data_IF_807319051250
#
_entry.id   IF_807319051250
#
_cell.length_a   1.000
_cell.length_b   1.000
_cell.length_c   1.000
_cell.angle_alpha   90.00
_cell.angle_beta   90.00
_cell.angle_gamma   90.00
#
_symmetry.space_group_name_H-M   'P 1'
#
loop_
_entity.id
_entity.type
_entity.pdbx_description
1 polymer ?
#
# COMPACT_ATOMS: atom_id res chain seq x y z
N UNK A 1 -15.87 -6.44 10.80
CA UNK A 1 -15.91 -6.02 9.34
C UNK A 1 -15.17 -7.07 8.26
N UNK A 2 -15.23 -7.16 6.89
CA UNK A 2 -14.54 -7.92 6.53
C UNK A 2 -13.75 -6.32 5.05
N UNK A 3 -12.71 -6.42 5.57
CA UNK A 3 -11.73 -5.49 4.90
C UNK A 3 -11.58 -6.18 3.32
N UNK A 4 -11.88 -5.53 2.12
CA UNK A 4 -11.60 -6.16 0.85
C UNK A 4 -10.15 -5.13 0.34
N UNK A 5 -9.24 -6.31 0.98
CA UNK A 5 -7.86 -5.83 0.57
C UNK A 5 -7.55 -5.90 -0.81
N UNK A 6 -7.06 -5.28 -1.78
CA UNK A 6 -6.45 -5.69 -2.85
C UNK A 6 -5.06 -5.12 -2.95
N UNK A 7 -4.15 -5.90 -2.54
CA UNK A 7 -2.84 -5.62 -2.23
C UNK A 7 -2.13 -5.81 -3.70
N UNK A 8 -1.69 -5.34 -4.22
CA UNK A 8 -1.30 -4.94 -5.72
C UNK A 8 0.35 -4.70 -5.90
N UNK A 9 1.37 -6.28 -6.17
CA UNK A 9 2.71 -6.37 -6.13
C UNK A 9 2.61 -5.70 -7.29
N UNK A 10 3.97 -4.94 -7.13
CA UNK A 10 5.38 -4.67 -8.65
C UNK A 10 6.03 -5.86 -8.48
N UNK A 11 6.31 -7.09 -9.12
CA UNK A 11 6.98 -7.80 -9.47
C UNK A 11 7.73 -6.75 -10.45
N UNK A 12 8.92 -7.49 -10.54
CA UNK A 12 9.60 -7.06 -11.71
C UNK A 12 10.49 -8.72 -12.01
N UNK A 13 10.08 -9.45 -13.28
CA UNK A 13 10.72 -10.42 -13.70
C UNK A 13 12.03 -10.53 -13.63
N UNK A 14 12.66 -9.62 -14.11
CA UNK A 14 14.46 -9.14 -13.81
C UNK A 14 14.76 -8.99 -13.26
N UNK A 15 14.20 -8.47 -12.17
CA UNK A 15 14.59 -7.97 -10.82
C UNK A 15 15.30 -9.19 -10.20
N UNK A 16 15.99 -9.04 -9.10
CA UNK A 16 16.76 -9.85 -8.29
C UNK A 16 15.94 -10.44 -7.09
N UNK A 17 14.84 -9.61 -7.16
CA UNK A 17 13.47 -9.99 -5.44
C UNK A 17 12.75 -10.69 -6.48
N UNK A 18 12.36 -11.40 -7.30
CA UNK A 18 11.55 -12.41 -7.79
C UNK A 18 11.69 -13.85 -6.41
N UNK A 19 12.47 -13.76 -6.25
CA UNK A 19 12.97 -14.69 -4.93
C UNK A 19 12.22 -14.67 -3.32
N UNK A 20 11.92 -13.58 -3.27
CA UNK A 20 11.83 -12.92 -1.75
C UNK A 20 9.51 -13.19 -2.28
N UNK A 21 9.23 -13.36 -3.02
CA UNK A 21 7.79 -13.58 -3.26
C UNK A 21 7.58 -14.88 -2.39
N UNK A 22 8.08 -15.61 -2.60
CA UNK A 22 7.69 -17.05 -1.29
C UNK A 22 7.82 -16.03 -0.02
N UNK A 23 8.83 -15.48 0.24
CA UNK A 23 8.36 -15.09 1.81
C UNK A 23 7.59 -14.30 2.13
N UNK A 24 6.98 -13.39 1.37
CA UNK A 24 5.64 -12.54 1.12
C UNK A 24 4.43 -13.55 1.32
N UNK A 25 4.51 -14.87 0.65
CA UNK A 25 3.75 -15.66 0.33
C UNK A 25 3.40 -16.66 2.00
N UNK A 26 4.87 -16.70 2.24
CA UNK A 26 5.12 -17.38 4.00
C UNK A 26 4.08 -16.41 4.97
N UNK A 27 4.34 -15.28 4.83
CA UNK A 27 3.85 -14.09 6.15
C UNK A 27 2.75 -13.61 6.02
N UNK A 28 2.90 -12.16 5.71
CA UNK A 28 1.54 -11.48 5.77
C UNK A 28 0.66 -11.71 4.87
N UNK A 29 1.33 -11.90 3.35
CA UNK A 29 0.73 -12.13 2.62
C UNK A 29 -0.49 -13.65 2.13
N UNK A 30 0.01 -14.42 3.19
CA UNK A 30 -1.38 -15.77 3.43
C UNK A 30 -2.55 -15.23 4.22
N UNK A 31 -2.36 -14.18 5.37
CA UNK A 31 -3.45 -13.21 6.23
C UNK A 31 -4.80 -12.98 5.64
N UNK A 32 -4.16 -12.89 4.07
CA UNK A 32 -5.23 -11.57 3.49
C UNK A 32 -6.23 -12.41 2.29
N UNK A 33 -7.81 -11.91 2.61
CA UNK A 33 -8.63 -12.74 2.06
C UNK A 33 -8.43 -12.67 0.23
N UNK A 34 -7.80 -11.42 -0.08
CA UNK A 34 -7.67 -11.11 -1.50
C UNK A 34 -6.41 -10.82 -2.04
N UNK A 35 -5.55 -11.01 -2.90
CA UNK A 35 -4.30 -10.50 -2.69
C UNK A 35 -4.41 -10.59 -4.29
N UNK A 36 -3.47 -9.58 -5.36
CA UNK A 36 -3.12 -9.98 -6.72
C UNK A 36 -1.73 -9.15 -7.05
N UNK A 37 -1.11 -10.51 -7.23
CA UNK A 37 0.40 -9.65 -7.92
C UNK A 37 -0.01 -9.41 -9.45
N UNK A 38 0.70 -8.96 -9.18
CA UNK A 38 0.98 -7.86 -10.68
C UNK A 38 2.56 -7.94 -11.45
N UNK A 39 2.39 -8.43 -12.77
CA UNK A 39 3.70 -8.24 -13.09
C UNK A 39 3.41 -7.84 -14.76
N UNK A 40 5.11 -7.79 -15.35
CA UNK A 40 5.26 -7.46 -16.41
C UNK A 40 4.69 -9.04 -17.54
N UNK A 41 4.46 -9.59 -17.02
CA UNK A 41 4.22 -11.06 -17.52
C UNK A 41 3.23 -11.67 -16.83
N UNK A 42 2.48 -12.62 -17.41
CA UNK A 42 2.13 -13.64 -16.48
C UNK A 42 2.55 -14.53 -16.16
N UNK A 43 2.70 -15.48 -15.10
CA UNK A 43 3.14 -16.52 -14.57
C UNK A 43 2.92 -17.57 -13.44
N UNK A 44 2.34 -18.83 -13.67
CA UNK A 44 1.69 -19.68 -12.84
C UNK A 44 1.99 -20.58 -11.52
N UNK A 45 3.68 -19.99 -11.60
CA UNK A 45 4.17 -20.95 -10.68
C UNK A 45 4.25 -19.34 -9.50
N UNK A 46 4.18 -17.89 -9.36
CA UNK A 46 3.56 -17.10 -8.55
C UNK A 46 2.42 -16.47 -9.91
N UNK A 47 1.02 -16.60 -9.35
CA UNK A 47 -0.20 -16.44 -9.81
C UNK A 47 0.22 -14.99 -10.17
N UNK A 48 0.52 -14.52 -11.38
CA UNK A 48 0.93 -13.23 -11.18
C UNK A 48 -0.25 -12.24 -12.41
N UNK A 49 -0.88 -11.43 -12.46
CA UNK A 49 -1.77 -10.65 -13.93
C UNK A 49 -0.66 -9.85 -14.16
N UNK A 50 -0.76 -10.03 -15.91
CA UNK A 50 -0.08 -9.43 -16.59
C UNK A 50 -0.84 -7.94 -16.59
N UNK A 51 0.10 -6.81 -16.28
CA UNK A 51 -0.02 -5.76 -16.18
C UNK A 51 -0.95 -5.13 -17.52
N UNK A 52 -0.07 -5.85 -18.46
CA UNK A 52 -0.13 -5.17 -20.34
C UNK A 52 0.92 -3.85 -20.11
N UNK A 53 2.13 -3.49 -19.14
CA UNK A 53 2.80 -2.51 -18.97
C UNK A 53 4.14 -3.02 -18.88
N UNK A 54 4.99 -2.44 -19.93
CA UNK A 54 6.59 -3.00 -20.12
C UNK A 54 7.32 -2.77 -19.08
N UNK A 55 7.87 -3.33 -18.16
CA UNK A 55 8.69 -3.18 -17.31
C UNK A 55 9.93 -2.35 -17.65
N UNK A 56 9.70 -0.87 -16.26
CA UNK A 56 11.00 -0.17 -16.86
C UNK A 56 11.90 -0.37 -14.95
N UNK A 57 13.14 0.30 -15.41
CA UNK A 57 14.06 0.36 -14.34
C UNK A 57 13.84 1.55 -13.36
N UNK A 58 12.56 2.32 -13.75
CA UNK A 58 12.48 3.44 -13.41
C UNK A 58 11.38 3.99 -13.70
N UNK A 59 10.45 4.62 -12.27
CA UNK A 59 9.06 5.43 -12.65
C UNK A 59 8.53 3.97 -12.58
N UNK A 60 7.06 3.51 -12.29
CA UNK A 60 6.32 2.83 -12.24
C UNK A 60 4.83 3.07 -12.49
N UNK A 61 4.85 4.86 -12.90
CA UNK A 61 3.14 5.33 -13.29
C UNK A 61 2.67 4.44 -13.69
N UNK A 62 2.69 4.06 -15.05
CA UNK A 62 1.84 3.35 -16.12
C UNK A 62 1.40 2.05 -15.46
N UNK A 63 2.07 1.32 -14.87
CA UNK A 63 1.99 0.10 -13.91
C UNK A 63 1.00 0.39 -12.91
N UNK A 64 1.52 1.60 -12.28
CA UNK A 64 0.24 1.94 -11.07
C UNK A 64 -0.89 2.12 -11.55
N UNK A 65 -1.32 2.90 -12.39
CA UNK A 65 -2.31 2.85 -13.15
C UNK A 65 -3.13 1.78 -13.65
N UNK A 66 -2.47 0.75 -14.15
CA UNK A 66 -3.09 -0.31 -14.54
C UNK A 66 -3.55 -1.28 -13.45
N UNK A 67 -3.22 -1.14 -12.15
CA UNK A 67 -3.88 -1.63 -11.04
C UNK A 67 -5.01 -0.88 -10.52
N UNK A 68 -4.44 0.60 -10.89
CA UNK A 68 -6.10 1.71 -9.89
C UNK A 68 -7.30 0.88 -11.28
N UNK A 69 -7.38 1.09 -12.48
CA UNK A 69 -7.81 1.07 -13.22
C UNK A 69 -8.46 -0.63 -13.10
N UNK A 70 -7.96 -2.08 -12.70
CA UNK A 70 -8.16 -3.39 -12.42
C UNK A 70 -8.98 -3.32 -10.67
N UNK A 71 -8.45 -2.52 -10.47
CA UNK A 71 -9.21 -2.26 -9.27
C UNK A 71 -10.49 -1.90 -9.15
N UNK A 72 -10.21 -0.64 -9.85
CA UNK A 72 -11.71 0.30 -9.87
C UNK A 72 -12.67 -0.66 -11.09
N UNK A 73 -12.29 -1.88 -11.86
CA UNK A 73 -13.10 -2.38 -12.53
C UNK A 73 -13.48 -3.48 -11.64
N UNK A 74 -13.04 -4.34 -11.12
CA UNK A 74 -13.47 -5.34 -9.41
C UNK A 74 -15.08 -4.72 -8.96
N UNK A 75 -14.06 -3.13 -8.39
CA UNK A 75 -15.28 -2.70 -7.91
C UNK A 75 -16.08 -1.95 -8.47
N UNK A 76 -16.59 -1.79 -9.84
CA UNK A 76 -17.40 -1.30 -10.83
C UNK A 76 -18.45 -2.00 -11.24
N UNK A 77 -19.13 -3.17 -10.78
CA UNK A 77 -19.91 -4.01 -11.07
C UNK A 77 -21.06 -4.06 -10.13
N UNK A 78 -21.24 -3.32 -8.87
CA UNK A 78 -21.94 -3.45 -7.89
C UNK A 78 -21.86 -1.82 -6.72
N UNK A 79 -22.60 -1.40 -6.48
CA UNK A 79 -23.24 -0.42 -5.53
C UNK A 79 -22.43 -1.69 -4.32
N UNK A 80 -22.27 -1.68 -3.32
CA UNK A 80 -22.51 -2.71 -1.95
C UNK A 80 -23.78 -2.40 -1.67
N UNK A 81 -25.01 -3.65 -1.79
CA UNK A 81 -25.81 -3.60 -1.09
C UNK A 81 -25.56 -4.35 0.24
N UNK A 82 -24.18 -4.68 0.55
CA UNK A 82 -23.94 -5.04 1.47
C UNK A 82 -23.04 -4.55 1.95
N UNK A 83 -22.61 -4.49 3.03
CA UNK A 83 -21.55 -3.27 4.46
C UNK A 83 -20.55 -3.36 4.40
N UNK A 84 -19.80 -3.74 3.47
CA UNK A 84 -17.97 -3.76 3.08
C UNK A 84 -17.43 -2.65 2.20
N UNK A 85 -16.58 -1.84 3.46
CA UNK A 85 -15.33 -1.07 3.29
C UNK A 85 -14.23 -1.62 2.64
N UNK A 86 -14.06 -1.29 1.27
CA UNK A 86 -13.16 -1.98 0.35
C UNK A 86 -11.68 -0.67 0.32
N UNK A 87 -10.57 -1.25 0.46
CA UNK A 87 -9.38 -0.60 0.78
C UNK A 87 -8.46 -1.08 -0.62
N UNK A 88 -7.74 -0.22 -1.10
CA UNK A 88 -6.81 -0.50 -2.10
C UNK A 88 -5.15 -0.55 -1.81
N UNK A 89 -4.47 -1.21 -1.37
CA UNK A 89 -3.47 -1.94 -1.47
C UNK A 89 -2.23 -1.95 -2.12
N UNK A 90 -1.53 -0.68 -2.43
CA UNK A 90 -0.35 -1.29 -3.57
C UNK A 90 1.05 -1.08 -2.74
N UNK A 91 1.39 -2.65 -2.22
CA UNK A 91 2.75 -2.50 -2.36
C UNK A 91 3.99 -3.35 -3.08
N UNK A 92 5.11 -2.96 -2.55
CA UNK A 92 6.35 -2.72 -3.34
C UNK A 92 6.75 -4.60 -3.20
N UNK A 93 7.90 -5.49 -3.44
CA UNK A 93 8.18 -6.86 -3.14
C UNK A 93 8.80 -7.00 -2.99
N UNK A 94 9.61 -5.96 -2.10
CA UNK A 94 10.46 -5.70 -1.24
C UNK A 94 10.43 -5.08 0.27
N UNK A 95 8.88 -5.03 0.57
CA UNK A 95 8.13 -4.97 1.39
C UNK A 95 7.83 -5.42 2.72
N UNK A 96 7.90 -5.72 3.66
CA UNK A 96 7.13 -6.25 4.67
C UNK A 96 6.36 -5.70 5.18
N UNK A 97 4.70 -6.03 5.85
CA UNK A 97 3.56 -5.19 6.32
C UNK A 97 3.03 -6.03 7.13
N UNK A 98 2.60 -5.25 8.57
CA UNK A 98 1.81 -5.88 9.36
C UNK A 98 0.52 -5.50 9.60
N UNK A 99 0.23 -6.61 9.19
CA UNK A 99 -1.18 -6.37 8.31
C UNK A 99 -2.50 -6.44 9.21
N UNK A 100 -2.87 -7.08 10.66
CA UNK A 100 -3.68 -7.23 11.41
C UNK A 100 -4.06 -5.76 12.10
N UNK A 101 -3.45 -5.27 13.23
CA UNK A 101 -4.36 -4.61 14.38
C UNK A 101 -3.68 -3.33 14.03
N UNK A 102 -2.57 -2.31 12.86
CA UNK A 102 -2.79 -2.03 12.53
C UNK A 102 -3.29 -0.78 11.35
N UNK A 103 -3.25 -1.56 10.39
CA UNK A 103 -3.74 -1.16 9.59
C UNK A 103 -5.41 -1.53 9.66
N UNK A 104 -5.91 -2.20 10.49
CA UNK A 104 -8.03 -2.23 10.95
C UNK A 104 -8.04 -1.06 11.78
N UNK A 105 -6.90 -0.96 12.24
CA UNK A 105 -6.67 0.10 13.18
C UNK A 105 -7.48 1.45 12.40
N UNK A 106 -6.45 1.63 11.50
CA UNK A 106 -6.16 2.43 10.82
C UNK A 106 -7.91 3.00 9.60
N UNK A 107 -8.27 1.44 9.03
CA UNK A 107 -9.31 1.73 8.62
C UNK A 107 -10.40 1.82 9.36
N UNK A 108 -10.81 1.46 10.86
CA UNK A 108 -11.71 1.92 11.75
C UNK A 108 -11.63 3.10 12.47
N UNK A 109 -10.77 4.01 12.30
CA UNK A 109 -10.85 5.51 12.60
C UNK A 109 -11.43 5.90 10.87
N UNK A 110 -11.33 5.17 9.98
CA UNK A 110 -11.94 5.98 8.87
C UNK A 110 -13.37 5.52 8.43
N UNK A 111 -13.43 4.56 9.06
CA UNK A 111 -14.94 4.00 8.59
C UNK A 111 -16.24 4.39 9.05
N UNK A 112 -16.01 5.01 10.65
CA UNK A 112 -16.50 6.23 11.28
C UNK A 112 -17.11 7.05 9.94
N UNK A 113 -16.27 7.65 9.31
CA UNK A 113 -16.54 8.50 8.07
C UNK A 113 -17.36 7.92 7.04
N UNK A 114 -18.83 7.56 6.84
CA UNK A 114 -19.09 6.57 6.26
C UNK A 114 -20.03 7.93 4.90
N UNK A 115 -19.16 8.62 4.38
CA UNK A 115 -18.79 9.68 3.74
C UNK A 115 -18.09 9.20 2.36
N UNK A 116 -19.14 8.56 1.45
CA UNK A 116 -18.38 7.69 0.02
C UNK A 116 -17.76 8.75 -0.67
N UNK A 117 -18.06 10.29 -0.66
CA UNK A 117 -16.89 11.11 -0.91
C UNK A 117 -15.99 11.69 -0.11
N UNK A 118 -15.56 11.16 0.65
CA UNK A 118 -14.33 10.73 1.47
C UNK A 118 -13.09 10.33 0.47
N UNK A 119 -12.63 10.88 0.23
CA UNK A 119 -11.36 10.61 -0.85
C UNK A 119 -9.90 11.00 -0.04
N UNK A 120 -9.12 9.20 0.47
CA UNK A 120 -8.12 9.44 0.78
C UNK A 120 -7.14 9.09 0.05
N UNK A 121 -5.49 9.02 0.62
CA UNK A 121 -4.26 7.89 0.40
C UNK A 121 -3.79 8.15 1.74
N UNK A 122 -3.65 7.22 2.35
CA UNK A 122 -2.46 6.95 3.64
C UNK A 122 -1.24 6.23 2.81
N UNK A 123 -0.23 6.84 3.37
CA UNK A 123 1.35 6.64 3.27
C UNK A 123 1.92 7.62 3.93
N UNK A 124 3.52 7.43 3.70
CA UNK A 124 4.52 8.53 4.70
C UNK A 124 4.15 9.52 3.33
N UNK A 125 3.96 10.66 3.81
CA UNK A 125 3.63 12.01 3.07
C UNK A 125 4.70 12.86 3.44
N UNK A 126 5.14 13.03 1.85
CA UNK A 126 6.22 14.15 1.49
C UNK A 126 5.74 14.90 0.60
N UNK A 127 6.50 16.41 0.39
CA UNK A 127 5.94 17.69 0.25
C UNK A 127 6.74 17.97 -0.89
N UNK A 128 6.47 18.91 -2.19
CA UNK A 128 7.10 19.20 -3.17
C UNK A 128 6.79 20.26 -3.58
N UNK A 129 7.94 21.17 -3.76
CA UNK A 129 8.00 22.68 -4.21
C UNK A 129 7.36 23.75 -3.61
N UNK A 130 6.67 23.38 -2.24
CA UNK A 130 6.04 24.46 -1.19
C UNK A 130 6.75 25.89 -1.22
N UNK A 131 6.03 26.85 -1.61
CA UNK A 131 5.98 28.02 -1.47
C UNK A 131 6.78 28.59 -0.16
N UNK A 132 7.40 29.27 0.52
CA UNK A 132 7.32 30.00 1.59
C UNK A 132 6.25 30.08 2.23
N UNK A 133 4.99 30.78 1.83
CA UNK A 133 3.26 30.70 2.16
C UNK A 133 2.63 29.49 1.92
N UNK A 134 3.09 28.33 1.87
CA UNK A 134 2.68 27.03 1.62
C UNK A 134 1.31 27.09 0.38
N UNK A 135 1.59 28.04 -0.02
CA UNK A 135 -0.26 28.63 -1.22
C UNK A 135 0.45 27.43 -2.72
N UNK A 136 1.65 27.68 -3.00
CA UNK A 136 1.92 26.20 -3.95
C UNK A 136 2.64 24.74 -3.43
N UNK A 137 3.16 24.19 -4.44
CA UNK A 137 3.65 22.82 -3.96
C UNK A 137 2.09 21.90 -3.36
N UNK A 138 2.79 20.73 -3.62
CA UNK A 138 1.84 19.69 -3.04
C UNK A 138 2.39 18.27 -2.99
N UNK A 139 1.43 17.75 -1.70
CA UNK A 139 1.90 16.96 -0.95
C UNK A 139 1.11 15.27 -1.97
N UNK A 140 2.23 13.95 -2.02
CA UNK A 140 2.61 12.89 -2.15
C UNK A 140 2.89 11.84 -1.17
N UNK A 141 1.73 10.51 -1.31
CA UNK A 141 2.39 9.56 -0.67
C UNK A 141 3.74 9.06 -1.51
N UNK A 142 4.79 8.80 -0.42
CA UNK A 142 6.09 8.40 -0.89
C UNK A 142 6.24 6.42 -1.66
N UNK A 143 6.41 6.87 -2.93
CA UNK A 143 6.55 5.27 -3.31
C UNK A 143 7.57 4.38 -2.58
N UNK A 144 8.93 4.52 -2.30
CA UNK A 144 9.88 4.66 -1.63
C UNK A 144 9.68 3.91 -0.16
N UNK A 145 8.22 4.21 0.93
CA UNK A 145 7.57 3.18 1.78
C UNK A 145 7.34 2.15 1.34
N UNK A 146 7.71 1.42 -0.19
CA UNK A 146 6.78 0.45 -0.97
C UNK A 146 5.70 -0.38 -0.55
N UNK A 147 4.68 1.09 0.06
CA UNK A 147 3.33 0.58 0.40
C UNK A 147 1.80 1.85 0.45
N UNK A 148 1.24 1.87 -0.06
CA UNK A 148 0.46 3.58 -0.24
C UNK A 148 -1.11 2.32 -0.12
N UNK A 149 -2.36 3.23 0.65
CA UNK A 149 -3.26 2.92 0.99
C UNK A 149 -4.33 3.93 0.14
N UNK A 150 -5.00 3.06 -0.83
CA UNK A 150 -6.51 4.25 -1.49
C UNK A 150 -7.49 4.05 -0.47
N UNK A 151 -8.84 4.89 -0.93
CA UNK A 151 -9.97 4.45 -0.53
C UNK A 151 -10.58 4.53 -2.28
N UNK A 152 -11.74 3.64 -2.11
CA UNK A 152 -12.23 3.44 -3.24
C UNK A 152 -12.77 4.85 -4.29
N UNK A 153 -13.35 5.54 -3.63
CA UNK A 153 -13.42 6.88 -3.91
C UNK A 153 -11.96 7.85 -4.31
N UNK A 154 -10.92 7.88 -3.27
CA UNK A 154 -9.73 8.23 -4.50
C UNK A 154 -9.58 7.05 -5.42
N UNK A 155 -9.51 6.04 -5.85
CA UNK A 155 -8.90 5.30 -6.86
C UNK A 155 -10.05 5.69 -8.32
N UNK A 156 -11.66 5.36 -8.16
CA UNK A 156 -12.24 6.02 -9.10
C UNK A 156 -12.03 7.55 -9.34
N UNK A 157 -11.84 8.62 -8.96
CA UNK A 157 -11.42 10.27 -8.84
C UNK A 157 -9.96 10.09 -9.75
N UNK A 158 -8.80 8.88 -9.54
CA UNK A 158 -7.70 9.25 -9.88
C UNK A 158 -8.05 8.65 -11.26
N UNK A 159 -8.46 7.27 -11.41
CA UNK A 159 -9.14 6.43 -12.56
C UNK A 159 -9.66 7.40 -13.73
N UNK A 160 -10.40 8.78 -13.65
CA UNK A 160 -11.41 9.40 -14.15
C UNK A 160 -10.74 10.65 -14.78
N UNK A 161 -10.12 10.78 -13.77
CA UNK A 161 -9.26 12.62 -14.23
C UNK A 161 -7.81 12.69 -14.07
N UNK A 162 -7.32 11.47 -13.60
CA UNK A 162 -5.99 11.80 -13.79
C UNK A 162 -5.29 10.30 -14.80
N UNK A 163 -4.13 11.01 -15.48
CA UNK A 163 -3.20 10.22 -16.15
C UNK A 163 -1.89 10.51 -16.13
N UNK A 164 -1.14 9.13 -16.85
CA UNK A 164 0.23 8.92 -16.46
C UNK A 164 0.61 9.56 -17.67
N UNK A 165 1.54 10.43 -17.62
CA UNK A 165 2.28 10.93 -18.56
C UNK A 165 3.24 10.82 -19.78
N UNK A 166 3.96 9.53 -18.88
CA UNK A 166 5.23 8.53 -19.45
C UNK A 166 4.54 7.55 -18.86
N UNK A 167 5.24 5.49 -19.26
CA UNK A 167 5.55 4.72 -18.29
C UNK A 167 6.39 4.79 -17.02
N UNK A 168 7.25 5.47 -17.32
CA UNK A 168 8.55 5.75 -16.31
C UNK A 168 8.44 6.76 -15.82
N UNK A 169 7.20 7.50 -15.49
CA UNK A 169 7.01 9.14 -14.79
C UNK A 169 6.94 8.49 -13.37
N UNK A 170 7.56 8.99 -12.31
CA UNK A 170 7.53 8.85 -10.63
C UNK A 170 5.94 8.83 -10.53
N UNK A 171 5.53 7.74 -10.33
CA UNK A 171 4.14 7.32 -9.96
C UNK A 171 3.42 7.82 -8.41
N UNK A 172 4.25 7.99 -7.97
CA UNK A 172 3.99 8.52 -6.21
C UNK A 172 3.64 10.28 -6.74
N UNK A 173 4.91 11.03 -7.14
CA UNK A 173 4.34 12.32 -7.53
C UNK A 173 3.23 12.77 -8.38
N UNK A 174 3.11 12.05 -9.51
CA UNK A 174 1.96 11.93 -10.08
C UNK A 174 0.59 11.74 -9.36
N UNK A 175 0.21 10.89 -8.73
CA UNK A 175 -0.26 10.64 -8.11
C UNK A 175 -0.57 11.81 -7.03
N UNK A 176 0.33 12.27 -6.31
CA UNK A 176 0.44 13.40 -5.11
C UNK A 176 -0.55 15.16 -6.14
N UNK A 177 0.41 14.98 -7.35
CA UNK A 177 -0.33 16.57 -8.40
C UNK A 177 -1.84 15.97 -8.87
N UNK A 178 -2.18 14.89 -8.81
CA UNK A 178 -3.40 14.58 -9.69
C UNK A 178 -4.21 14.61 -8.04
N UNK A 179 -3.91 14.25 -6.97
CA UNK A 179 -4.45 14.26 -5.48
C UNK A 179 -5.04 16.19 -5.12
N UNK A 180 -3.61 16.95 -5.44
CA UNK A 180 -3.83 18.26 -5.47
C UNK A 180 -4.75 18.73 -6.19
N UNK A 181 -4.83 18.57 -7.00
CA UNK A 181 -5.91 19.28 -8.65
C UNK A 181 -7.03 18.61 -8.32
N UNK A 182 -7.38 17.36 -7.80
CA UNK A 182 -8.86 16.69 -7.32
C UNK A 182 -9.02 17.05 -6.34
N UNK A 183 -8.54 17.08 -5.41
CA UNK A 183 -8.86 17.70 -3.99
C UNK A 183 -8.89 16.36 -2.86
N UNK A 184 -7.97 15.07 -3.26
CA UNK A 184 -8.10 13.93 -2.31
C UNK A 184 -7.17 14.47 -1.66
N UNK A 185 -7.31 14.04 -0.23
CA UNK A 185 -6.72 14.20 0.47
C UNK A 185 -5.76 13.00 1.24
N UNK A 186 -4.47 13.69 1.08
CA UNK A 186 -2.77 12.67 1.45
C UNK A 186 -2.42 12.71 2.91
N UNK A 187 -2.80 11.66 3.77
CA UNK A 187 -3.04 11.88 5.19
C UNK A 187 -0.98 10.63 5.44
N UNK A 188 -0.67 11.35 6.01
CA UNK A 188 0.64 11.07 6.86
C UNK A 188 0.11 9.79 7.72
N UNK A 189 1.04 8.60 7.63
CA UNK A 189 1.20 7.78 9.03
C UNK A 189 2.71 8.08 8.90
N UNK A 190 3.46 8.11 10.46
CA UNK A 190 5.23 7.92 10.82
C UNK A 190 4.92 6.50 11.07
N UNK A 191 4.45 5.91 10.74
CA UNK A 191 4.26 3.86 10.87
C UNK A 191 4.43 3.37 10.09
N UNK A 192 4.83 3.65 8.82
CA UNK A 192 5.20 3.65 7.10
C UNK A 192 6.57 3.79 7.24
N UNK A 193 7.56 3.37 6.74
CA UNK A 193 9.09 3.03 6.62
C UNK A 193 9.56 3.00 5.33
N UNK A 194 10.68 3.55 5.33
CA UNK A 194 11.16 3.65 3.63
C UNK A 194 12.51 2.84 3.74
N UNK A 195 13.03 2.15 4.68
CA UNK A 195 14.07 1.91 4.94
C UNK A 195 14.36 0.88 5.95
N UNK A 196 15.24 -0.21 5.70
CA UNK A 196 15.36 -1.17 6.77
C UNK A 196 15.15 -1.10 8.48
N UNK A 197 14.88 -2.09 9.06
CA UNK A 197 15.16 -2.16 10.82
C UNK A 197 16.05 -1.19 11.05
N UNK A 198 16.95 -1.39 10.66
CA UNK A 198 18.38 -1.45 10.98
C UNK A 198 18.67 0.27 10.86
N UNK A 199 17.63 0.81 9.89
CA UNK A 199 18.20 2.46 9.69
C UNK A 199 17.15 3.15 10.61
N UNK A 200 16.30 2.96 11.23
CA UNK A 200 15.57 3.47 12.68
C UNK A 200 16.08 3.07 13.76
N UNK A 201 16.20 3.81 14.94
CA UNK A 201 16.30 3.61 16.38
C UNK A 201 15.73 2.86 16.96
N UNK A 202 15.61 1.92 17.75
CA UNK A 202 14.98 0.59 18.45
C UNK A 202 13.63 0.96 19.53
N UNK A 203 13.75 2.32 19.91
CA UNK A 203 12.60 2.91 20.57
C UNK A 203 11.48 3.43 19.55
N UNK A 204 11.01 3.12 18.73
CA UNK A 204 10.06 3.15 17.98
C UNK A 204 8.94 2.43 18.26
N UNK A 205 7.55 3.35 17.89
CA UNK A 205 6.39 2.61 17.80
C UNK A 205 6.27 1.98 16.91
N UNK A 206 5.48 0.76 17.33
CA UNK A 206 4.65 -0.10 16.49
C UNK A 206 5.02 0.14 14.85
N UNK A 207 6.06 -0.54 14.00
CA UNK A 207 5.78 -0.17 12.54
C UNK A 207 4.57 -1.11 11.83
N UNK A 208 4.89 -0.18 10.91
CA UNK A 208 3.20 -1.30 9.68
C UNK A 208 4.52 -1.19 8.42
N UNK A 209 5.50 -0.93 8.27
CA UNK A 209 5.94 -1.45 7.27
C UNK A 209 7.62 -1.30 7.17
N UNK A 210 8.33 -1.96 6.56
CA UNK A 210 9.59 -2.09 6.36
C UNK A 210 10.05 -2.29 5.09
N UNK A 211 10.64 -1.63 4.36
CA UNK A 211 11.24 -1.15 2.91
C UNK A 211 12.67 -1.65 2.96
N UNK A 212 12.93 -2.09 1.49
CA UNK A 212 14.29 -3.09 1.07
C UNK A 212 14.86 -4.01 1.85
N UNK A 213 14.78 -5.55 1.24
CA UNK A 213 15.04 -6.61 1.66
C UNK A 213 16.70 -6.85 1.61
N UNK A 214 17.22 -5.94 0.96
CA UNK A 214 19.25 -5.81 0.75
C UNK A 214 19.75 -6.03 2.04
N UNK A 215 20.93 -7.04 2.09
CA UNK A 215 21.83 -7.48 3.38
C UNK A 215 20.45 -7.86 4.89
N UNK A 216 18.84 -8.11 4.70
CA UNK A 216 18.86 -8.22 5.66
C UNK A 216 18.00 -10.09 5.86
N UNK A 217 17.69 -10.33 6.39
CA UNK A 217 16.68 -11.68 6.84
C UNK A 217 15.54 -11.56 6.80
N UNK A 218 14.62 -11.38 5.33
CA UNK A 218 13.22 -10.68 5.09
C UNK A 218 12.63 -11.45 6.61
N UNK A 219 12.59 -13.10 6.66
CA UNK A 219 11.62 -13.87 7.33
C UNK A 219 12.37 -13.07 8.60
N UNK A 220 13.08 -13.42 9.33
CA UNK A 220 13.91 -13.09 10.64
C UNK A 220 13.21 -11.64 11.11
N UNK A 221 13.51 -10.82 10.30
CA UNK A 221 12.63 -9.02 10.88
C UNK A 221 11.29 -9.37 10.50
N UNK A 222 10.11 -10.17 9.77
CA UNK A 222 9.35 -10.05 9.67
C UNK A 222 8.63 -10.55 11.12
N UNK A 223 8.96 -11.97 11.66
CA UNK A 223 8.94 -12.60 12.67
C UNK A 223 9.38 -11.76 13.69
N UNK A 224 9.99 -10.72 13.92
CA UNK A 224 11.30 -10.06 14.91
C UNK A 224 9.68 -8.87 14.96
N UNK A 225 9.46 -8.10 14.08
CA UNK A 225 9.01 -7.27 14.52
C UNK A 225 7.38 -6.90 13.64
N UNK A 226 7.28 -7.56 12.79
CA UNK A 226 5.74 -7.31 12.16
C UNK A 226 4.86 -8.14 12.00
N UNK A 227 5.18 -9.73 13.14
CA UNK A 227 4.58 -10.91 13.27
C UNK A 227 3.46 -10.75 14.74
N UNK A 228 2.35 -10.84 14.70
CA UNK A 228 1.36 -11.22 15.81
C UNK A 228 1.66 -12.31 16.44
N UNK A 229 2.37 -11.92 17.98
CA UNK A 229 2.75 -12.86 18.51
C UNK A 229 0.85 -13.20 18.89
N UNK A 230 0.28 -14.16 19.11
CA UNK A 230 -0.79 -14.20 19.77
C UNK A 230 -0.81 -13.89 20.91
N UNK A 231 -1.85 -12.83 21.35
CA UNK A 231 -1.29 -12.32 23.02
C UNK A 231 -1.92 -13.32 23.68
N UNK A 232 -1.52 -14.42 24.10
CA UNK A 232 -2.36 -15.22 25.43
C UNK A 232 -3.20 -14.85 26.34
N UNK A 233 -4.66 -13.80 25.99
CA UNK A 233 -5.76 -13.80 26.69
C UNK A 233 -5.74 -14.84 27.70
N UNK A 234 -4.92 -15.37 28.42
CA UNK A 234 -5.12 -15.99 29.73
C UNK A 234 -4.77 -15.13 30.93
N UNK A 235 -5.85 -14.79 31.38
CA UNK A 235 -5.50 -14.50 32.90
C UNK A 235 -4.98 -13.68 34.03
N UNK A 236 -5.64 -12.01 33.81
CA UNK A 236 -5.70 -11.59 35.32
C UNK A 236 -7.29 -10.85 35.15
N UNK A 237 -8.37 -11.44 35.32
CA UNK A 237 -9.17 -11.22 35.94
C UNK A 237 -9.04 -12.22 37.70
N UNK A 238 -8.61 -11.68 38.63
CA UNK A 238 -8.41 -12.15 39.87
C UNK A 238 -7.85 -10.93 40.81
N UNK A 239 -8.72 -10.82 41.57
CA UNK A 239 -8.22 -9.75 42.70
C UNK A 239 -9.51 -7.96 42.27
N UNK A 240 -10.65 -8.55 42.52
CA UNK A 240 -11.15 -7.71 43.15
C UNK A 240 -12.73 -8.06 43.55
#
# INVERSE_FOLDING_TARGET
LYFFLILSFRICHVSSTYHLVPVIKSTWGSSLPHIVYFSDRADDDIPTVDSGVPNKERGHCAKTFAILQHFSKIVGVTPPQSDFFSWLLIVDDDTLVHLYTQILQIFEVFVDINDIHFQIIIGERYGYGFSTSGSSGYDYPTGGSGYMVFSVSAVRTIVSECECPTEDSPDDMIIGVCARRTGIVVVHSAAFHQARHIDYPEARLLPISFHKFEDIDPLGVYMTYLHEHPTTHNEEKSEL
#
